data_IF_245286896009
#
_entry.id   IF_245286896009
#
_cell.length_a   1.000
_cell.length_b   1.000
_cell.length_c   1.000
_cell.angle_alpha   90.00
_cell.angle_beta   90.00
_cell.angle_gamma   90.00
#
_symmetry.space_group_name_H-M   'P 1'
#
loop_
_entity.id
_entity.type
_entity.pdbx_description
1 polymer ?
#
# COMPACT_ATOMS: atom_id res chain seq x y z
N UNK A 1 -12.37 -27.38 25.94
CA UNK A 1 -11.97 -25.94 26.30
C UNK A 1 -10.87 -25.09 25.50
N UNK A 2 -11.96 -24.03 24.73
CA UNK A 2 -11.63 -24.38 23.14
C UNK A 2 -10.31 -22.52 23.98
N UNK A 3 -8.89 -22.89 23.11
CA UNK A 3 -8.48 -21.40 23.27
C UNK A 3 -8.56 -20.82 22.10
N UNK A 4 -9.08 -19.86 22.97
CA UNK A 4 -9.43 -18.52 21.85
C UNK A 4 -7.81 -17.75 21.96
N UNK A 5 -7.08 -18.01 21.22
CA UNK A 5 -5.69 -17.25 20.46
C UNK A 5 -6.37 -15.75 19.85
N UNK A 6 -6.63 -14.94 21.08
CA UNK A 6 -7.10 -13.81 21.11
C UNK A 6 -5.44 -12.88 20.23
N UNK A 7 -5.01 -12.69 18.85
CA UNK A 7 -4.35 -12.06 18.68
C UNK A 7 -4.36 -10.60 18.09
N UNK A 8 -4.72 -9.95 19.50
CA UNK A 8 -4.60 -8.36 19.27
C UNK A 8 -3.59 -7.71 18.99
N UNK A 9 -3.09 -7.47 18.00
CA UNK A 9 -1.79 -6.41 17.74
C UNK A 9 -1.70 -5.46 18.56
N UNK A 10 -0.97 -5.40 19.59
CA UNK A 10 -0.97 -4.34 20.28
C UNK A 10 0.39 -3.21 20.17
N UNK A 11 -0.20 -1.84 19.88
CA UNK A 11 -0.09 -0.64 20.45
C UNK A 11 1.27 -0.33 19.83
N UNK A 12 2.02 0.49 18.79
CA UNK A 12 3.15 1.41 18.94
C UNK A 12 3.37 2.51 19.15
N UNK A 13 4.14 3.15 19.68
CA UNK A 13 4.36 4.52 20.55
C UNK A 13 5.38 5.08 19.62
N UNK A 14 5.01 6.14 18.78
CA UNK A 14 6.09 6.84 18.42
C UNK A 14 6.51 8.56 19.22
N UNK A 15 7.50 8.53 19.61
CA UNK A 15 8.00 9.65 21.18
C UNK A 15 9.00 10.38 20.13
N UNK A 16 8.83 11.51 19.90
CA UNK A 16 9.76 12.82 19.66
C UNK A 16 10.20 13.10 20.41
N UNK A 17 12.02 13.30 20.34
CA UNK A 17 12.77 13.94 21.29
C UNK A 17 12.79 15.33 21.39
N UNK A 18 12.28 16.27 21.20
CA UNK A 18 12.10 17.43 21.44
C UNK A 18 11.42 18.33 22.06
N UNK A 19 12.22 18.57 23.42
CA UNK A 19 12.09 19.25 24.76
C UNK A 19 10.32 20.36 25.02
N UNK A 20 9.50 20.54 23.81
CA UNK A 20 8.35 21.77 23.91
C UNK A 20 7.72 20.59 23.20
N UNK A 21 6.58 20.70 23.82
CA UNK A 21 5.15 19.94 23.46
C UNK A 21 4.74 19.31 22.23
N UNK A 22 4.75 18.01 21.21
CA UNK A 22 4.54 17.32 20.78
C UNK A 22 5.20 15.83 21.88
N UNK A 23 3.57 15.76 22.48
CA UNK A 23 3.73 14.38 22.93
C UNK A 23 3.85 12.83 22.60
N UNK A 24 3.35 12.51 21.19
CA UNK A 24 3.70 11.45 20.89
C UNK A 24 3.20 11.21 19.74
N UNK A 25 3.76 10.85 18.61
CA UNK A 25 2.88 9.97 17.28
C UNK A 25 2.67 8.42 17.77
N UNK A 26 1.52 8.02 17.46
CA UNK A 26 0.52 6.93 17.44
C UNK A 26 0.52 5.88 16.39
N UNK A 27 1.06 4.59 16.27
CA UNK A 27 0.53 4.02 14.96
C UNK A 27 -0.19 3.11 15.59
N UNK A 28 -1.23 2.73 15.21
CA UNK A 28 -2.19 1.68 16.01
C UNK A 28 -2.65 0.78 14.27
N UNK A 29 -3.15 -0.67 14.30
CA UNK A 29 -3.31 -1.29 12.98
C UNK A 29 -4.64 -1.51 13.75
N UNK A 30 -5.86 -0.90 12.66
CA UNK A 30 -7.44 -1.43 12.69
C UNK A 30 -7.84 -1.83 11.18
N UNK A 31 -8.67 -2.89 11.10
CA UNK A 31 -9.06 -3.56 10.16
C UNK A 31 -9.90 -2.80 8.84
N UNK A 32 -9.34 -3.39 7.41
CA UNK A 32 -10.22 -2.98 6.48
C UNK A 32 -9.89 -1.51 5.63
N UNK A 33 -9.58 -2.19 4.54
CA UNK A 33 -10.10 -0.98 3.15
C UNK A 33 -8.48 -0.88 1.92
N UNK A 34 -9.09 -1.29 0.91
CA UNK A 34 -8.38 -1.55 -0.29
C UNK A 34 -7.42 -0.55 -0.90
N UNK A 35 -6.93 -1.18 -1.68
CA UNK A 35 -6.14 -0.66 -3.21
C UNK A 35 -5.75 -1.55 -4.11
N UNK A 36 -5.69 -0.81 -5.16
CA UNK A 36 -5.49 -1.66 -6.31
C UNK A 36 -4.41 -1.24 -7.78
N UNK A 37 -4.37 -2.44 -8.60
CA UNK A 37 -3.27 -2.30 -9.80
C UNK A 37 -3.83 -3.51 -10.57
N UNK A 38 -4.99 -3.27 -11.32
CA UNK A 38 -5.81 -4.34 -12.48
C UNK A 38 -6.63 -3.61 -13.55
N UNK A 39 -6.36 -3.51 -14.79
CA UNK A 39 -6.58 -3.56 -15.84
C UNK A 39 -8.56 -2.72 -16.08
N UNK A 40 -8.98 -2.38 -15.60
CA UNK A 40 -10.31 -1.69 -14.99
C UNK A 40 -10.19 -1.05 -13.45
N UNK A 41 -10.76 0.14 -13.46
CA UNK A 41 -11.09 0.85 -12.50
C UNK A 41 -11.79 -0.22 -11.61
N UNK A 42 -11.39 -1.02 -10.94
CA UNK A 42 -11.45 -1.88 -9.81
C UNK A 42 -11.95 -0.82 -8.77
N UNK A 43 -13.41 -1.13 -8.51
CA UNK A 43 -13.57 -0.51 -7.36
C UNK A 43 -13.06 -0.82 -6.00
N UNK A 44 -13.07 -0.12 -5.75
CA UNK A 44 -12.31 -0.81 -4.46
C UNK A 44 -12.57 -1.91 -3.34
N UNK A 45 -13.41 -2.20 -3.69
CA UNK A 45 -14.47 -3.62 -2.62
C UNK A 45 -14.27 -4.84 -3.48
N UNK A 46 -13.84 -4.64 -4.86
CA UNK A 46 -14.06 -5.87 -5.50
C UNK A 46 -13.09 -7.23 -5.41
N UNK A 47 -11.98 -6.88 -5.50
CA UNK A 47 -11.09 -8.50 -5.53
C UNK A 47 -11.14 -8.85 -4.57
N UNK A 48 -10.81 -10.04 -4.51
CA UNK A 48 -11.18 -11.30 -3.12
C UNK A 48 -10.14 -11.14 -2.26
N UNK A 49 -10.44 -11.31 -0.86
CA UNK A 49 -9.64 -12.12 -0.07
C UNK A 49 -9.25 -12.84 -0.35
N UNK A 50 -7.71 -13.44 0.53
CA UNK A 50 -7.19 -14.54 -0.32
C UNK A 50 -8.29 -15.93 0.98
N UNK A 51 -8.90 -16.80 0.36
CA UNK A 51 -9.39 -17.87 1.28
C UNK A 51 -8.30 -18.29 2.46
N UNK A 52 -8.81 -18.46 3.49
CA UNK A 52 -8.13 -18.95 4.41
C UNK A 52 -8.31 -20.46 4.51
N UNK A 53 -6.66 -20.42 4.42
CA UNK A 53 -6.07 -21.94 4.08
C UNK A 53 -6.45 -22.91 5.25
N UNK A 54 -6.60 -22.69 6.20
CA UNK A 54 -6.96 -22.76 8.13
C UNK A 54 -8.76 -24.12 7.70
N UNK A 55 -9.02 -23.22 6.68
CA UNK A 55 -10.60 -23.29 6.86
C UNK A 55 -11.43 -24.14 5.11
N UNK A 56 -10.08 -23.68 4.26
CA UNK A 56 -10.68 -23.78 2.99
C UNK A 56 -9.59 -24.58 2.32
N UNK A 57 -9.62 -25.99 1.65
CA UNK A 57 -8.99 -26.95 1.22
C UNK A 57 -8.69 -26.51 -0.12
N UNK A 58 -7.47 -26.21 -0.70
CA UNK A 58 -7.17 -25.75 -2.23
C UNK A 58 -6.42 -26.86 -3.03
N UNK A 59 -6.82 -27.30 -3.63
CA UNK A 59 -5.87 -28.44 -4.16
C UNK A 59 -5.01 -28.28 -5.38
N UNK A 60 -5.37 -27.50 -5.91
CA UNK A 60 -4.48 -26.56 -7.12
C UNK A 60 -4.58 -25.27 -7.40
N UNK A 61 -3.80 -24.78 -8.10
CA UNK A 61 -3.12 -23.46 -8.44
C UNK A 61 -4.03 -23.45 -9.71
N UNK A 62 -4.17 -24.38 -10.19
CA UNK A 62 -5.19 -23.83 -11.51
C UNK A 62 -6.11 -25.18 -11.88
N UNK A 63 -7.19 -25.39 -12.03
CA UNK A 63 -7.91 -25.88 -12.94
C UNK A 63 -9.84 -25.68 -12.30
N UNK A 64 -9.59 -25.37 -14.12
CA UNK A 64 -11.31 -24.39 -14.52
C UNK A 64 -12.36 -25.74 -13.72
N UNK A 65 -12.18 -26.79 -13.98
CA UNK A 65 -13.16 -27.47 -13.33
C UNK A 65 -13.40 -27.92 -11.99
N UNK A 66 -12.25 -27.84 -11.03
CA UNK A 66 -12.00 -27.66 -9.47
C UNK A 66 -12.28 -26.50 -9.20
N UNK A 67 -13.74 -26.48 -8.61
CA UNK A 67 -14.38 -25.60 -7.53
C UNK A 67 -13.27 -25.12 -6.33
N UNK A 68 -12.80 -25.74 -5.76
CA UNK A 68 -11.63 -26.08 -4.97
C UNK A 68 -10.33 -25.56 -5.24
N UNK A 69 -9.53 -24.74 -6.82
CA UNK A 69 -8.72 -24.39 -7.11
C UNK A 69 -8.40 -23.26 -6.60
N UNK A 70 -7.03 -22.39 -6.29
CA UNK A 70 -6.87 -21.23 -6.26
C UNK A 70 -7.60 -20.77 -7.23
N UNK A 71 -7.40 -20.54 -8.29
CA UNK A 71 -8.29 -19.96 -9.72
C UNK A 71 -9.66 -19.84 -9.45
N UNK A 72 -10.26 -21.13 -9.63
CA UNK A 72 -11.84 -21.07 -8.84
C UNK A 72 -12.10 -20.34 -7.55
N UNK A 73 -11.16 -20.17 -6.84
CA UNK A 73 -11.41 -19.98 -5.37
C UNK A 73 -11.37 -17.96 -5.48
N UNK A 74 -10.64 -17.88 -6.74
CA UNK A 74 -10.63 -16.19 -6.25
C UNK A 74 -10.68 -15.80 -7.34
N UNK A 75 -11.84 -15.99 -8.59
CA UNK A 75 -12.70 -15.69 -9.39
C UNK A 75 -11.90 -15.27 -10.76
N UNK A 76 -10.81 -15.92 -10.89
CA UNK A 76 -10.37 -16.30 -12.23
C UNK A 76 -9.82 -14.72 -13.07
N UNK A 77 -9.07 -13.79 -12.34
CA UNK A 77 -8.21 -12.57 -12.77
C UNK A 77 -7.70 -13.05 -14.38
N UNK A 78 -8.15 -12.37 -15.16
CA UNK A 78 -7.30 -12.07 -16.68
C UNK A 78 -7.41 -13.04 -17.57
N UNK A 79 -7.26 -12.86 -18.59
CA UNK A 79 -7.46 -13.44 -19.76
C UNK A 79 -6.19 -14.79 -19.77
N UNK A 80 -5.56 -14.64 -19.25
CA UNK A 80 -4.04 -15.83 -19.37
C UNK A 80 -4.14 -16.46 -17.73
N UNK A 81 -5.37 -16.62 -17.36
CA UNK A 81 -5.55 -17.86 -16.37
C UNK A 81 -5.27 -17.94 -14.98
N UNK A 82 -4.59 -16.63 -14.35
CA UNK A 82 -3.95 -16.49 -13.41
C UNK A 82 -5.15 -16.47 -12.08
N UNK A 83 -5.04 -17.14 -10.89
CA UNK A 83 -5.72 -16.34 -10.09
C UNK A 83 -5.63 -15.58 -9.14
N UNK A 84 -6.07 -14.40 -8.57
CA UNK A 84 -5.76 -13.24 -7.59
C UNK A 84 -6.48 -13.25 -6.64
N UNK A 85 -5.70 -12.53 -5.49
CA UNK A 85 -6.64 -12.67 -4.20
C UNK A 85 -5.87 -11.37 -3.25
N UNK A 86 -5.99 -10.67 -2.36
CA UNK A 86 -5.62 -10.20 -1.31
C UNK A 86 -5.31 -9.98 -0.05
N UNK A 87 -4.36 -10.89 0.25
CA UNK A 87 -3.62 -11.15 2.21
C UNK A 87 -2.88 -10.23 3.13
N UNK A 88 -2.92 -10.98 3.66
CA UNK A 88 -1.77 -9.94 4.71
C UNK A 88 -0.29 -10.35 4.75
N UNK A 89 0.49 -9.08 4.66
CA UNK A 89 1.98 -9.68 4.59
C UNK A 89 2.25 -10.05 6.23
N UNK A 90 3.12 -11.12 6.07
CA UNK A 90 3.84 -10.95 7.80
C UNK A 90 5.39 -9.78 8.02
N UNK A 91 5.63 -9.00 6.80
CA UNK A 91 6.01 -7.73 6.48
C UNK A 91 5.53 -6.80 5.40
N UNK A 92 5.17 -5.47 5.78
CA UNK A 92 5.28 -4.60 4.87
C UNK A 92 6.32 -3.19 5.29
N UNK A 93 7.03 -2.91 4.26
CA UNK A 93 7.73 -1.97 4.35
C UNK A 93 7.66 -0.80 3.33
N UNK A 94 7.92 0.76 3.51
CA UNK A 94 8.19 1.48 2.62
C UNK A 94 9.25 2.91 3.03
N UNK A 95 9.91 3.17 1.67
CA UNK A 95 10.54 4.54 2.37
C UNK A 95 9.61 5.73 2.55
N UNK A 96 9.41 6.35 3.65
CA UNK A 96 8.95 7.71 3.60
C UNK A 96 10.16 9.20 3.63
N UNK A 97 9.25 10.24 2.67
CA UNK A 97 10.41 10.92 2.17
C UNK A 97 9.69 12.28 2.93
N UNK A 98 8.34 12.14 2.62
CA UNK A 98 7.75 13.33 3.93
C UNK A 98 6.32 12.62 4.04
N UNK A 99 5.64 13.31 4.78
CA UNK A 99 4.28 13.38 5.23
C UNK A 99 3.74 14.77 6.24
N UNK A 100 2.20 14.97 6.03
CA UNK A 100 1.89 16.14 6.25
C UNK A 100 0.71 15.97 6.02
N UNK A 101 -0.14 17.62 6.01
CA UNK A 101 -1.64 17.78 6.07
C UNK A 101 -1.26 18.70 4.61
N UNK A 102 -2.98 19.07 3.60
CA UNK A 102 -2.96 20.31 2.67
C UNK A 102 -4.37 20.70 3.37
N UNK A 103 -4.72 21.95 2.54
CA UNK A 103 -5.52 22.50 2.28
C UNK A 103 -6.22 22.28 1.11
N UNK A 104 -5.40 21.99 0.50
CA UNK A 104 -5.69 21.26 -1.36
C UNK A 104 -5.26 19.93 -1.57
N UNK A 105 -5.33 19.61 -2.78
CA UNK A 105 -4.74 18.04 -2.74
C UNK A 105 -3.41 18.62 -4.13
N UNK A 106 -2.54 18.57 -3.37
CA UNK A 106 -1.19 19.18 -4.24
C UNK A 106 -0.99 18.70 -5.74
N UNK A 107 -1.86 17.64 -5.47
CA UNK A 107 -1.22 16.86 -7.68
C UNK A 107 -2.90 17.74 -8.31
N UNK A 108 -3.79 18.25 -7.65
CA UNK A 108 -4.79 18.93 -8.53
C UNK A 108 -5.47 20.10 -7.59
N UNK A 109 -4.40 20.96 -7.23
CA UNK A 109 -4.99 22.27 -6.18
C UNK A 109 -6.12 22.76 -6.31
N UNK A 110 -6.80 22.75 -7.87
CA UNK A 110 -8.03 23.44 -8.19
C UNK A 110 -8.67 22.52 -8.25
N UNK A 111 -8.76 21.28 -7.90
CA UNK A 111 -10.03 20.62 -8.01
C UNK A 111 -10.73 19.93 -9.27
N UNK A 112 -9.65 20.31 -10.63
CA UNK A 112 -10.29 20.20 -11.87
C UNK A 112 -9.79 19.87 -12.93
N UNK A 113 -8.37 20.05 -12.64
CA UNK A 113 -7.09 19.35 -13.32
C UNK A 113 -6.03 19.11 -12.59
N UNK A 114 -5.20 17.48 -13.23
CA UNK A 114 -4.15 17.14 -12.45
C UNK A 114 -3.15 18.11 -12.90
N UNK A 115 -1.76 18.30 -12.30
CA UNK A 115 -0.75 18.94 -12.73
C UNK A 115 0.48 18.04 -13.02
N UNK A 116 -0.35 16.79 -14.19
CA UNK A 116 0.52 16.26 -14.90
C UNK A 116 1.69 16.71 -15.78
N UNK A 117 3.02 16.66 -15.66
CA UNK A 117 4.51 17.08 -16.36
C UNK A 117 4.60 18.74 -15.60
N UNK A 118 3.96 18.37 -14.42
CA UNK A 118 4.23 19.73 -13.33
C UNK A 118 4.91 19.11 -11.95
N UNK A 119 5.36 19.97 -10.88
CA UNK A 119 5.66 19.94 -9.55
C UNK A 119 4.11 19.72 -8.70
N UNK A 120 4.10 18.71 -8.04
CA UNK A 120 2.90 19.43 -7.07
C UNK A 120 3.36 20.32 -6.36
N UNK A 121 1.99 21.17 -5.99
CA UNK A 121 1.92 22.62 -5.54
C UNK A 121 1.58 22.35 -3.97
N UNK A 122 2.79 21.94 -2.90
CA UNK A 122 2.66 22.02 -1.39
C UNK A 122 2.46 23.23 -0.77
N UNK A 123 2.05 24.40 -1.44
CA UNK A 123 1.88 25.77 -0.69
C UNK A 123 0.97 25.61 -0.10
N UNK A 124 0.20 24.81 -0.14
CA UNK A 124 -1.16 25.11 0.97
C UNK A 124 -0.46 23.56 2.07
N UNK A 125 0.43 23.12 1.84
CA UNK A 125 0.61 22.34 2.85
C UNK A 125 1.47 22.22 4.23
N UNK A 126 1.44 21.94 5.58
CA UNK A 126 2.30 21.85 6.37
C UNK A 126 2.72 20.05 6.90
N UNK A 127 4.06 20.18 6.91
CA UNK A 127 4.42 19.14 7.23
C UNK A 127 4.86 18.16 8.54
N UNK A 128 5.02 16.91 8.60
CA UNK A 128 4.91 16.99 10.32
C UNK A 128 6.34 15.91 10.19
N UNK A 129 6.65 15.28 9.23
CA UNK A 129 8.21 14.80 9.03
C UNK A 129 8.20 14.73 7.76
N UNK A 130 9.90 14.99 7.66
CA UNK A 130 10.80 15.08 6.49
C UNK A 130 11.77 14.82 6.31
N UNK A 131 12.40 13.89 5.29
CA UNK A 131 13.57 13.57 5.12
C UNK A 131 14.18 13.27 3.76
N UNK A 132 15.30 13.95 3.37
CA UNK A 132 15.77 14.57 2.04
C UNK A 132 16.59 12.38 1.86
N UNK A 133 16.79 12.20 2.40
CA UNK A 133 17.02 10.51 2.11
C UNK A 133 15.83 9.29 2.08
N UNK A 134 14.95 9.44 2.77
CA UNK A 134 13.65 8.64 3.38
C UNK A 134 14.42 8.09 4.40
N UNK A 135 13.37 7.49 5.15
CA UNK A 135 13.36 6.67 6.34
C UNK A 135 12.78 5.35 5.97
N UNK A 136 13.37 4.51 6.40
CA UNK A 136 12.07 3.03 6.05
C UNK A 136 10.97 2.63 7.19
N UNK A 137 10.26 2.97 6.98
CA UNK A 137 9.14 2.26 7.84
C UNK A 137 8.72 0.87 7.69
N UNK A 138 8.75 0.07 8.76
CA UNK A 138 8.67 -1.08 8.52
C UNK A 138 6.96 -1.57 9.08
N UNK A 139 6.03 -1.67 8.40
CA UNK A 139 4.94 -1.81 8.89
C UNK A 139 4.64 -3.83 9.85
N UNK A 140 5.44 -4.26 9.70
CA UNK A 140 5.41 -5.86 10.53
C UNK A 140 4.34 -6.13 11.60
N UNK A 141 4.05 -6.89 12.05
CA UNK A 141 3.07 -7.08 12.57
C UNK A 141 3.51 -6.89 14.14
N UNK A 142 3.12 -5.79 14.43
CA UNK A 142 3.51 -5.17 15.73
C UNK A 142 5.23 -4.19 15.76
N UNK A 143 5.55 -4.36 14.30
CA UNK A 143 6.41 -3.32 14.50
C UNK A 143 6.39 -1.72 14.58
N UNK A 144 7.13 -1.19 15.25
CA UNK A 144 7.64 0.29 15.58
C UNK A 144 8.18 1.07 15.16
N UNK A 145 7.63 2.00 14.20
CA UNK A 145 8.50 2.65 13.39
C UNK A 145 8.98 4.20 14.32
N UNK A 146 10.06 4.19 14.72
CA UNK A 146 10.42 5.26 14.98
C UNK A 146 10.84 6.42 14.47
N UNK A 147 10.12 7.64 13.90
CA UNK A 147 10.85 8.50 13.18
C UNK A 147 10.95 9.35 13.54
N UNK A 148 11.58 9.74 15.16
CA UNK A 148 11.42 10.82 16.34
C UNK A 148 12.94 11.72 16.14
N UNK A 149 14.20 10.61 15.54
CA UNK A 149 15.20 10.84 15.43
C UNK A 149 15.56 11.71 13.98
N UNK A 150 14.40 12.25 12.91
CA UNK A 150 13.90 12.97 11.54
C UNK A 150 13.26 13.63 12.27
N UNK A 151 14.04 15.56 11.19
CA UNK A 151 13.30 16.86 11.11
C UNK A 151 11.79 16.63 11.44
N UNK A 152 10.98 16.32 12.60
CA UNK A 152 9.59 16.25 12.22
C UNK A 152 9.66 17.80 12.77
N UNK A 153 8.39 18.77 12.31
CA UNK A 153 8.23 19.78 12.45
C UNK A 153 6.63 19.87 13.11
N UNK A 154 5.95 20.68 14.01
CA UNK A 154 4.88 20.89 14.47
C UNK A 154 3.64 21.21 13.38
N UNK A 155 3.26 20.63 12.70
CA UNK A 155 2.11 20.80 11.72
C UNK A 155 1.38 22.22 12.12
N UNK A 156 0.93 23.48 11.63
CA UNK A 156 0.87 24.24 12.05
C UNK A 156 -1.18 24.36 12.11
N UNK A 157 -1.44 25.09 13.65
CA UNK A 157 -3.19 24.61 13.72
C UNK A 157 -3.59 24.90 12.13
N UNK A 158 -5.09 24.89 12.64
CA UNK A 158 -5.68 24.33 11.29
C UNK A 158 -6.80 23.54 11.03
N UNK A 159 -7.72 23.42 9.70
CA UNK A 159 -8.17 22.47 9.30
C UNK A 159 -8.04 21.96 8.02
N UNK A 160 -7.70 20.56 7.81
CA UNK A 160 -7.08 20.29 7.04
C UNK A 160 -8.14 19.04 6.29
N UNK A 161 -8.29 18.93 4.81
CA UNK A 161 -9.12 17.79 4.50
C UNK A 161 -8.32 17.11 3.57
N UNK A 162 -7.20 17.21 3.94
CA UNK A 162 -5.75 16.10 3.01
C UNK A 162 -4.73 15.94 3.62
N UNK A 163 -4.99 14.57 3.65
CA UNK A 163 -3.76 14.13 3.87
C UNK A 163 -2.86 13.32 3.32
N UNK A 164 -1.33 13.87 3.10
CA UNK A 164 -0.36 13.50 2.07
C UNK A 164 1.03 12.65 2.46
N UNK A 165 1.56 11.93 1.57
CA UNK A 165 2.62 11.28 1.67
C UNK A 165 3.68 11.19 0.34
N UNK A 166 4.31 11.02 0.65
CA UNK A 166 5.71 11.10 -0.41
C UNK A 166 6.50 9.52 0.02
N UNK A 167 6.03 8.56 -0.61
CA UNK A 167 6.86 7.50 -0.35
C UNK A 167 8.05 7.33 -1.70
N UNK A 168 8.97 5.82 -1.43
CA UNK A 168 9.05 5.62 -2.46
C UNK A 168 8.24 4.32 -3.41
N UNK A 169 8.86 4.48 -4.61
CA UNK A 169 8.07 3.28 -5.48
C UNK A 169 8.14 2.11 -4.97
N UNK A 170 9.18 1.69 -4.41
CA UNK A 170 9.58 0.69 -4.21
C UNK A 170 9.36 0.15 -2.76
N UNK A 171 8.11 -0.96 -2.69
CA UNK A 171 7.33 -1.42 -1.50
C UNK A 171 8.21 -2.84 -0.98
N UNK A 172 8.53 -3.16 0.30
CA UNK A 172 9.20 -4.09 1.28
C UNK A 172 8.28 -4.70 1.46
N UNK A 173 8.13 -6.16 0.75
CA UNK A 173 7.40 -7.21 1.27
C UNK A 173 7.54 -8.43 1.78
N UNK A 174 7.43 -9.28 3.03
CA UNK A 174 7.58 -10.39 2.93
C UNK A 174 6.17 -11.14 3.63
N UNK A 175 5.77 -12.40 2.83
CA UNK A 175 4.66 -12.98 3.19
C UNK A 175 4.74 -14.71 2.44
N UNK A 176 3.95 -15.31 3.16
CA UNK A 176 3.45 -16.44 2.86
C UNK A 176 2.18 -17.20 2.47
N UNK A 177 1.53 -17.81 1.49
CA UNK A 177 0.14 -18.23 1.11
C UNK A 177 0.26 -19.88 1.11
N UNK A 178 -0.40 -20.36 1.29
CA UNK A 178 -1.27 -21.80 1.36
C UNK A 178 -1.27 -22.50 2.37
N UNK A 179 -1.84 -24.18 2.83
CA UNK A 179 -1.02 -24.64 1.19
C UNK A 179 -1.87 -24.78 0.51
N UNK A 180 -1.36 -25.10 -0.66
CA UNK A 180 -2.08 -25.40 -1.91
C UNK A 180 -1.45 -26.91 -2.02
N UNK A 181 -2.66 -27.35 -2.63
CA UNK A 181 -1.73 -28.88 -2.93
C UNK A 181 -0.88 -29.70 -2.08
N UNK A 182 -1.04 -29.23 -0.54
CA UNK A 182 -0.18 -29.38 0.48
C UNK A 182 1.34 -28.67 0.41
N UNK A 183 1.52 -27.68 0.06
CA UNK A 183 2.89 -26.78 -0.12
C UNK A 183 2.37 -25.25 0.10
N UNK A 184 3.23 -24.98 0.97
CA UNK A 184 2.90 -23.09 1.24
C UNK A 184 4.08 -22.83 0.43
N UNK A 185 3.65 -21.53 -0.14
CA UNK A 185 4.48 -20.43 -1.02
C UNK A 185 5.30 -19.54 -0.15
N UNK A 186 6.42 -19.35 -0.09
CA UNK A 186 6.94 -18.33 0.49
C UNK A 186 7.78 -17.32 -0.66
N UNK A 187 7.26 -15.69 -0.01
CA UNK A 187 8.40 -14.28 -1.09
C UNK A 187 9.57 -14.93 -0.96
N UNK A 188 10.59 -14.44 -1.61
CA UNK A 188 12.26 -14.92 -2.06
C UNK A 188 12.71 -13.43 -2.12
N UNK A 189 13.79 -13.05 -1.73
CA UNK A 189 14.61 -12.11 -2.34
C UNK A 189 14.37 -11.31 -3.70
N UNK A 190 14.19 -12.11 -4.34
CA UNK A 190 13.98 -11.46 -6.05
C UNK A 190 12.14 -11.17 -6.28
N UNK A 191 11.95 -10.22 -6.96
CA UNK A 191 10.70 -10.04 -7.07
C UNK A 191 10.27 -10.48 -8.23
N UNK A 192 8.48 -11.08 -8.43
CA UNK A 192 8.27 -12.54 -9.18
C UNK A 192 8.25 -13.74 -8.89
N UNK A 193 9.14 -13.89 -7.69
CA UNK A 193 9.83 -15.44 -7.36
C UNK A 193 9.14 -15.78 -5.97
N UNK A 194 8.64 -16.95 -5.77
CA UNK A 194 8.16 -17.73 -4.95
C UNK A 194 8.97 -19.22 -4.92
N UNK A 195 9.50 -19.38 -3.66
CA UNK A 195 9.53 -20.84 -2.96
C UNK A 195 8.79 -21.63 -2.28
N UNK A 196 9.07 -22.72 -2.18
CA UNK A 196 8.50 -23.57 -1.16
C UNK A 196 8.95 -24.48 -0.17
N UNK A 197 10.41 -23.97 -0.11
CA UNK A 197 11.40 -24.20 0.96
C UNK A 197 11.42 -22.35 1.74
N UNK A 198 11.11 -23.11 3.08
CA UNK A 198 11.08 -22.15 4.20
C UNK A 198 12.39 -21.38 4.21
N UNK A 199 13.52 -22.01 4.07
CA UNK A 199 14.78 -21.62 3.45
C UNK A 199 14.80 -20.26 2.88
N UNK A 200 13.86 -20.25 1.67
CA UNK A 200 14.17 -18.88 0.94
C UNK A 200 13.28 -18.13 1.21
N UNK A 201 12.69 -18.20 2.63
CA UNK A 201 11.69 -16.86 2.54
C UNK A 201 12.47 -15.71 3.39
N UNK A 202 11.96 -14.40 2.44
CA UNK A 202 12.90 -13.58 2.38
C UNK A 202 11.80 -12.21 1.87
N UNK A 203 12.63 -10.94 2.50
CA UNK A 203 11.96 -9.61 1.66
C UNK A 203 12.43 -9.53 1.04
N UNK A 204 10.93 -9.38 -0.33
CA UNK A 204 11.32 -8.98 -1.68
C UNK A 204 10.58 -7.59 -1.82
N UNK A 205 11.39 -6.95 -2.72
CA UNK A 205 11.23 -5.57 -3.05
C UNK A 205 10.60 -5.43 -4.24
N UNK A 206 8.96 -5.21 -4.28
CA UNK A 206 7.84 -5.03 -5.26
C UNK A 206 8.04 -3.59 -5.86
N UNK A 207 8.69 -3.20 -7.15
CA UNK A 207 8.47 -1.73 -7.75
C UNK A 207 7.13 -1.53 -8.81
N UNK A 208 6.24 -0.54 -7.80
CA UNK A 208 5.52 0.11 -8.39
C UNK A 208 5.90 0.89 -9.89
N UNK A 209 5.19 0.40 -11.03
CA UNK A 209 5.75 0.76 -12.16
C UNK A 209 4.29 1.70 -12.89
N UNK A 210 3.00 1.13 -12.50
CA UNK A 210 1.75 2.18 -12.98
C UNK A 210 1.14 1.65 -12.22
N UNK A 211 -0.16 2.53 -12.63
CA UNK A 211 -1.30 2.12 -11.88
C UNK A 211 -2.51 1.73 -12.57
N UNK A 212 -2.25 1.18 -13.63
CA UNK A 212 -3.00 0.56 -14.71
C UNK A 212 -2.35 -0.12 -15.53
N UNK A 213 -1.81 -1.46 -14.64
CA UNK A 213 -1.41 -2.37 -15.33
C UNK A 213 0.31 -2.52 -16.26
N UNK A 214 0.90 -3.37 -16.53
CA UNK A 214 2.45 -3.10 -16.63
C UNK A 214 2.47 -2.69 -18.58
N UNK A 215 1.59 -2.91 -19.43
CA UNK A 215 1.46 -2.42 -20.61
C UNK A 215 1.35 -0.89 -21.28
N UNK A 216 0.97 -0.10 -20.13
CA UNK A 216 0.37 1.77 -19.90
C UNK A 216 1.12 2.40 -19.20
N UNK A 217 1.25 3.68 -19.68
CA UNK A 217 1.94 4.54 -18.40
C UNK A 217 0.91 5.04 -17.58
N UNK A 218 -0.18 4.66 -16.45
CA UNK A 218 -0.75 5.29 -16.20
C UNK A 218 -0.13 5.87 -15.01
N UNK A 219 -0.01 7.27 -14.71
CA UNK A 219 0.94 7.94 -13.85
C UNK A 219 -0.17 8.76 -12.70
N UNK A 220 -0.93 8.48 -13.10
CA UNK A 220 -1.96 8.97 -12.18
C UNK A 220 -3.26 8.09 -11.71
N UNK A 221 -4.12 8.21 -10.46
CA UNK A 221 -5.05 7.89 -9.81
C UNK A 221 -6.03 8.92 -9.03
N UNK A 222 -7.16 8.71 -9.47
CA UNK A 222 -7.72 9.75 -8.49
C UNK A 222 -9.20 9.18 -8.02
N UNK A 223 -9.51 9.81 -6.63
CA UNK A 223 -10.99 9.20 -5.91
C UNK A 223 -10.94 7.94 -5.87
N UNK A 224 -9.88 6.92 -5.39
CA UNK A 224 -10.33 5.48 -4.82
C UNK A 224 -11.07 5.34 -3.92
N UNK A 225 -12.06 4.88 -3.64
CA UNK A 225 -12.73 4.76 -2.20
C UNK A 225 -11.92 3.99 -0.90
N UNK A 226 -11.10 4.80 0.15
CA UNK A 226 -11.00 3.72 0.82
C UNK A 226 -11.33 3.94 2.81
N UNK A 227 -10.89 3.12 3.32
CA UNK A 227 -10.98 3.86 4.98
C UNK A 227 -11.06 5.13 5.40
N UNK A 228 -11.76 6.10 5.44
CA UNK A 228 -11.50 7.13 6.17
C UNK A 228 -11.51 8.15 4.95
N UNK A 229 -11.78 7.63 4.07
CA UNK A 229 -12.05 8.79 2.62
C UNK A 229 -11.92 8.20 0.93
N UNK A 230 -11.03 9.01 0.25
CA UNK A 230 -10.66 8.68 -1.20
C UNK A 230 -8.74 9.56 -1.19
N UNK A 231 -8.50 8.05 -1.76
CA UNK A 231 -7.41 8.38 -1.95
C UNK A 231 -7.03 8.90 -3.66
N UNK A 232 -6.62 10.03 -3.88
CA UNK A 232 -5.65 10.10 -5.38
C UNK A 232 -3.92 10.46 -5.23
N UNK A 233 -3.54 9.29 -6.61
CA UNK A 233 -1.97 9.22 -6.13
C UNK A 233 -1.32 9.44 -7.42
N UNK A 234 -0.09 9.82 -7.32
CA UNK A 234 0.65 10.36 -8.58
C UNK A 234 2.01 10.13 -8.25
N UNK A 235 2.79 9.36 -9.61
CA UNK A 235 3.90 8.84 -9.99
C UNK A 235 4.85 10.20 -10.16
N UNK A 236 6.00 10.26 -9.26
CA UNK A 236 6.67 11.39 -9.43
C UNK A 236 7.98 10.62 -10.15
N UNK A 237 9.19 11.62 -11.17
CA UNK A 237 10.30 11.67 -11.02
C UNK A 237 11.45 11.81 -10.45
N UNK A 238 12.97 12.08 -10.23
CA UNK A 238 13.78 12.33 -9.74
C UNK A 238 13.72 13.33 -9.57
N UNK A 239 13.30 14.22 -10.39
CA UNK A 239 13.48 15.88 -10.00
C UNK A 239 12.24 16.54 -9.39
N UNK A 240 11.04 15.78 -8.75
CA UNK A 240 9.83 15.66 -8.42
C UNK A 240 8.77 16.26 -8.85
N UNK A 241 8.58 16.13 -10.45
CA UNK A 241 7.90 16.16 -11.51
C UNK A 241 7.07 14.67 -11.26
N UNK A 242 5.54 15.41 -11.70
CA UNK A 242 4.38 14.16 -11.82
C UNK A 242 4.49 13.91 -13.05
N UNK A 243 4.65 12.49 -13.78
CA UNK A 243 4.46 12.25 -15.04
C UNK A 243 3.47 12.37 -15.36
N UNK A 244 3.53 11.94 -16.69
CA UNK A 244 2.44 12.25 -17.90
C UNK A 244 1.89 10.93 -18.02
N UNK A 245 0.64 10.07 -17.53
CA UNK A 245 0.22 8.97 -18.36
C UNK A 245 0.28 8.94 -19.73
N UNK A 246 0.29 8.12 -20.33
CA UNK A 246 -0.05 7.78 -21.67
C UNK A 246 -1.41 7.83 -21.94
N UNK A 247 -1.57 7.98 -23.50
CA UNK A 247 -2.83 7.79 -23.83
C UNK A 247 -3.66 6.62 -24.51
N UNK A 248 -2.67 5.90 -25.24
CA UNK A 248 -2.61 5.23 -25.84
C UNK A 248 -1.55 3.90 -25.15
N UNK A 249 -1.91 2.33 -25.45
CA UNK A 249 -0.85 1.48 -24.75
C UNK A 249 0.01 1.45 -25.55
N UNK A 250 1.27 1.64 -24.85
CA UNK A 250 2.79 1.86 -25.48
C UNK A 250 3.46 0.15 -25.39
N UNK A 251 2.73 -0.65 -24.33
CA UNK A 251 3.79 -2.01 -24.18
C UNK A 251 4.67 -1.76 -23.50
N UNK A 252 4.59 -0.73 -22.83
CA UNK A 252 5.56 -0.35 -21.06
C UNK A 252 4.74 0.64 -20.43
N UNK A 253 5.50 0.08 -19.27
CA UNK A 253 5.18 0.96 -17.75
C UNK A 253 5.64 2.19 -17.53
N UNK A 254 5.39 3.14 -16.91
CA UNK A 254 6.17 4.18 -16.36
C UNK A 254 7.12 4.27 -16.09
N UNK A 255 8.57 5.21 -17.24
CA UNK A 255 9.59 4.85 -17.05
C UNK A 255 9.99 6.55 -16.51
N UNK A 256 11.17 6.16 -15.47
CA UNK A 256 11.92 7.35 -14.63
C UNK A 256 11.02 7.97 -13.37
N UNK A 257 10.17 6.85 -13.15
CA UNK A 257 9.81 7.33 -11.72
C UNK A 257 10.78 6.92 -10.76
N UNK A 258 10.76 7.60 -9.87
CA UNK A 258 11.55 7.19 -8.37
C UNK A 258 10.53 7.43 -6.96
N UNK A 259 9.38 8.06 -7.14
CA UNK A 259 8.44 8.90 -5.79
C UNK A 259 6.94 8.33 -6.23
N UNK A 260 6.32 7.98 -5.21
CA UNK A 260 4.74 7.89 -4.96
C UNK A 260 4.36 9.29 -4.33
N UNK A 261 3.13 10.35 -4.96
CA UNK A 261 2.92 11.21 -3.81
C UNK A 261 1.34 10.48 -3.37
N UNK A 262 1.08 9.83 -2.22
CA UNK A 262 0.14 9.70 -2.43
C UNK A 262 -1.10 10.71 -1.35
N UNK A 263 -2.29 11.36 -1.35
CA UNK A 263 -3.20 12.06 -0.96
C UNK A 263 -4.69 11.72 -1.04
N UNK A 264 -4.78 11.29 0.34
CA UNK A 264 -6.08 10.95 0.89
C UNK A 264 -6.75 12.24 1.24
N UNK A 265 -8.12 12.60 0.64
CA UNK A 265 -9.11 13.23 0.98
C UNK A 265 -9.97 12.72 2.26
N UNK A 266 -9.95 13.13 3.06
CA UNK A 266 -10.63 12.49 4.29
C UNK A 266 -11.85 13.02 4.33
N UNK A 267 -12.59 12.00 4.47
CA UNK A 267 -13.76 11.95 5.23
C UNK A 267 -14.19 12.65 6.14
N UNK A 268 -13.75 13.12 7.12
CA UNK A 268 -13.84 14.04 7.92
C UNK A 268 -12.24 15.12 8.24
N UNK A 269 -13.00 16.10 8.04
CA UNK A 269 -11.47 17.11 7.89
C UNK A 269 -11.00 16.80 9.15
N UNK A 270 -9.40 17.20 9.13
CA UNK A 270 -8.70 16.90 10.53
C UNK A 270 -8.41 18.62 11.15
N UNK A 271 -8.84 18.80 12.41
CA UNK A 271 -8.65 19.60 13.03
C UNK A 271 -7.11 20.06 13.84
N UNK A 272 -6.15 20.26 13.34
CA UNK A 272 -4.45 20.59 14.67
C UNK A 272 -4.91 21.99 15.64
N UNK A 273 -5.20 22.14 16.68
CA UNK A 273 -5.06 23.41 17.35
C UNK A 273 -4.10 23.45 18.19
N UNK A 274 -3.65 24.57 18.48
CA UNK A 274 -2.27 24.64 19.40
C UNK A 274 -2.44 24.08 20.52
N UNK A 275 -3.63 23.81 20.86
CA UNK A 275 -3.79 22.55 22.11
C UNK A 275 -3.56 20.76 21.76
N UNK A 276 -3.45 20.67 20.54
CA UNK A 276 -3.26 19.05 20.14
C UNK A 276 -2.16 18.99 20.73
N UNK A 277 -2.22 17.59 21.32
CA UNK A 277 -0.92 16.89 22.30
C UNK A 277 -0.21 16.27 21.05
N UNK A 278 -1.02 15.65 20.21
CA UNK A 278 -0.25 14.43 19.40
C UNK A 278 -1.22 14.19 18.29
N UNK A 279 -0.43 13.29 16.80
CA UNK A 279 -1.33 12.88 16.21
C UNK A 279 -0.89 11.44 16.11
N UNK A 280 -1.65 11.03 15.77
CA UNK A 280 -2.07 9.17 15.52
C UNK A 280 -1.86 9.42 14.55
N UNK A 281 -1.13 8.24 13.61
CA UNK A 281 -1.70 7.77 11.90
C UNK A 281 -1.69 6.25 12.23
N UNK A 282 -2.93 4.97 11.65
CA UNK A 282 -2.43 4.43 11.32
C UNK A 282 -2.32 3.71 10.01
N UNK A 283 -1.48 2.72 9.75
CA UNK A 283 -1.51 1.70 8.54
C UNK A 283 -2.65 0.96 8.33
N UNK A 284 -3.15 0.13 7.63
CA UNK A 284 -4.21 -1.29 7.54
C UNK A 284 -3.31 -1.47 6.11
N UNK A 285 -3.12 -2.88 6.47
CA UNK A 285 -2.65 -3.73 5.67
C UNK A 285 -3.08 -4.72 5.31
N UNK A 286 -4.00 -5.54 6.31
CA UNK A 286 -4.85 -6.24 6.63
C UNK A 286 -5.14 -6.75 5.85
N UNK A 287 -5.51 -8.17 4.99
CA UNK A 287 -6.06 -8.24 3.82
C UNK A 287 -6.23 -7.72 2.44
N UNK A 288 -5.47 -6.91 2.65
CA UNK A 288 -4.86 -6.01 1.65
C UNK A 288 -3.60 -5.36 1.47
N UNK A 289 -2.24 -5.56 2.05
CA UNK A 289 -1.15 -5.17 2.18
C UNK A 289 -0.07 -5.81 1.11
N UNK A 290 -0.99 -7.67 0.70
CA UNK A 290 -0.21 -8.23 -0.42
C UNK A 290 -1.08 -8.98 -1.11
N UNK A 291 -0.78 -8.82 -2.45
CA UNK A 291 -1.19 -9.29 -3.43
C UNK A 291 -0.37 -10.69 -3.50
N UNK A 292 -1.75 -11.56 -3.70
CA UNK A 292 -0.90 -13.19 -4.20
C UNK A 292 -1.75 -13.98 -5.41
N UNK A 293 -0.75 -13.72 -6.68
CA UNK A 293 -1.10 -14.05 -8.14
C UNK A 293 -0.45 -15.62 -8.18
N UNK A 294 -1.54 -16.63 -8.75
CA UNK A 294 -0.53 -17.68 -9.62
C UNK A 294 0.40 -17.32 -11.46
N UNK A 295 1.15 -17.44 -10.88
CA UNK A 295 2.04 -17.33 -12.04
C UNK A 295 1.97 -18.17 -13.09
N UNK A 296 2.23 -18.33 -14.22
CA UNK A 296 2.53 -19.19 -15.04
C UNK A 296 3.11 -18.60 -17.03
N UNK A 297 3.65 -19.55 -17.39
CA UNK A 297 3.91 -18.90 -18.65
C UNK A 297 2.38 -18.65 -19.76
N UNK A 298 2.55 -17.88 -20.94
CA UNK A 298 1.63 -17.63 -21.76
C UNK A 298 1.12 -18.99 -22.23
N UNK A 299 0.21 -19.41 -22.08
CA UNK A 299 -0.93 -20.75 -22.32
C UNK A 299 -0.38 -21.81 -21.48
N UNK A 300 0.29 -21.97 -20.49
CA UNK A 300 0.60 -23.22 -19.56
C UNK A 300 0.13 -22.99 -18.26
N UNK A 301 -0.47 -23.45 -17.91
CA UNK A 301 -1.02 -24.25 -16.10
C UNK A 301 -0.39 -23.15 -15.11
N UNK A 302 -0.39 -22.05 -14.24
CA UNK A 302 0.36 -21.77 -13.09
C UNK A 302 1.38 -22.56 -12.60
N UNK A 303 2.54 -22.28 -12.44
CA UNK A 303 3.17 -23.07 -11.85
C UNK A 303 4.12 -22.57 -10.26
N UNK A 304 3.81 -21.36 -10.26
CA UNK A 304 3.89 -21.01 -8.45
C UNK A 304 2.58 -19.52 -8.55
N UNK A 305 3.02 -19.19 -7.17
CA UNK A 305 2.20 -17.90 -6.69
C UNK A 305 3.47 -16.96 -6.11
N UNK A 306 2.92 -15.87 -6.96
CA UNK A 306 3.77 -14.97 -6.46
C UNK A 306 3.48 -13.66 -5.69
N UNK A 307 3.80 -12.94 -4.45
CA UNK A 307 3.49 -12.23 -4.16
C UNK A 307 4.24 -10.92 -3.98
N UNK A 308 3.14 -9.64 -4.75
CA UNK A 308 3.23 -8.53 -4.95
C UNK A 308 2.55 -7.46 -3.80
N UNK A 309 3.44 -6.23 -3.77
CA UNK A 309 2.68 -5.34 -2.94
C UNK A 309 1.16 -5.09 -2.74
N UNK A 310 0.24 -5.05 -1.78
CA UNK A 310 -0.98 -5.20 -2.45
C UNK A 310 -1.21 -3.10 -1.68
N UNK A 311 -2.24 -3.12 -1.70
CA UNK A 311 -2.37 -1.75 -1.57
C UNK A 311 -2.10 -1.17 0.20
N UNK A 312 -2.31 -0.04 0.68
CA UNK A 312 -2.61 0.16 2.60
C UNK A 312 -3.58 1.24 2.63
N UNK A 313 -4.55 1.53 3.46
CA UNK A 313 -5.02 2.49 4.14
C UNK A 313 -4.42 3.42 5.41
N UNK A 314 -4.77 4.51 5.30
CA UNK A 314 -4.42 4.88 6.82
C UNK A 314 -5.59 5.79 7.14
N UNK A 315 -5.53 6.02 8.67
CA UNK A 315 -6.43 6.27 9.24
C UNK A 315 -5.69 7.84 10.33
N UNK A 316 -5.93 8.70 10.90
CA UNK A 316 -5.53 9.66 11.68
C UNK A 316 -6.16 10.10 12.79
N UNK A 317 -5.90 10.37 14.23
CA UNK A 317 -6.26 10.60 15.38
C UNK A 317 -5.33 11.73 16.14
N UNK A 318 -6.28 13.03 16.18
CA UNK A 318 -5.40 13.91 17.60
C UNK A 318 -5.69 13.66 18.39
N UNK A 319 -5.46 14.00 19.96
CA UNK A 319 -5.30 14.34 21.17
C UNK A 319 -4.61 14.56 21.67
#
# INVERSE_FOLDING_TARGET
MKNLINLNPTFNYYKMKNKTLFKSFFFTLSLAGSFFFLDKPLKADDSPICPDPSTTTITSLYDESDSSSFFALTGGYGEEGGGFCRGTPDQYGVTVFKMGFCKKNPGNPTGSSILEGSKPDYSSCTWAFESTSGEVADFSAGGEVDLSEVASSEPAAGVYPHAVMLISKDFRIKGKFGPVAGKTYYSTSTFEESSTNISDYAVTTAPLKSFDGPTICTATTEKNVVVGGTISAYLLDSTGTMLVSDTEDTGAPCTGMVKLLGVMNMSSDLTIADTTGGLKMTFIVTNNGMSVMANGAEGEPPSQLIMDSGPFSVTFETF
#
